data_IF_219222969170
#
_entry.id   IF_219222969170
#
_cell.length_a   1.000
_cell.length_b   1.000
_cell.length_c   1.000
_cell.angle_alpha   90.00
_cell.angle_beta   90.00
_cell.angle_gamma   90.00
#
_symmetry.space_group_name_H-M   'P 1'
#
loop_
_entity.id
_entity.type
_entity.pdbx_description
1 polymer ?
#
# COMPACT_ATOMS: atom_id res chain seq x y z
N UNK A 1 -8.16 -9.87 1.64
CA UNK A 1 -8.21 -8.21 1.04
C UNK A 1 -6.69 -8.15 0.78
N UNK A 2 -6.66 -7.07 -0.44
CA UNK A 2 -5.46 -6.57 -0.98
C UNK A 2 -5.15 -5.27 -1.09
N UNK A 3 -3.99 -4.95 -1.21
CA UNK A 3 -4.32 -3.42 -1.92
C UNK A 3 -4.57 -2.96 -3.11
N UNK A 4 -4.81 -1.96 -3.82
CA UNK A 4 -5.12 -2.26 -5.31
C UNK A 4 -3.59 -1.63 -5.93
N UNK A 5 -3.28 -1.82 -7.05
CA UNK A 5 -2.65 -1.70 -8.03
C UNK A 5 -2.20 -0.02 -8.21
N UNK A 6 -2.88 0.64 -8.07
CA UNK A 6 -2.76 2.25 -7.58
C UNK A 6 -1.85 2.01 -6.59
N UNK A 7 -2.02 1.40 -5.53
CA UNK A 7 -1.43 1.62 -4.39
C UNK A 7 -0.05 1.19 -4.80
N UNK A 8 0.14 0.03 -5.21
CA UNK A 8 1.32 -0.96 -5.43
C UNK A 8 2.20 0.06 -6.34
N UNK A 9 1.56 0.69 -7.40
CA UNK A 9 2.64 1.44 -8.55
C UNK A 9 2.52 2.85 -7.44
N UNK A 10 2.26 3.61 -6.41
CA UNK A 10 2.21 4.20 -6.17
C UNK A 10 4.10 4.53 -4.96
N UNK A 11 3.57 3.25 -4.44
CA UNK A 11 4.87 2.60 -4.01
C UNK A 11 5.74 2.17 -4.22
N UNK A 12 6.00 2.20 -5.73
CA UNK A 12 7.07 1.62 -6.73
C UNK A 12 7.67 2.94 -7.62
N UNK A 13 7.06 3.82 -7.33
CA UNK A 13 7.16 5.29 -8.39
C UNK A 13 7.24 6.64 -7.67
N UNK A 14 6.51 6.32 -6.31
CA UNK A 14 7.04 7.77 -5.89
C UNK A 14 7.78 7.74 -4.29
N UNK A 15 8.95 8.25 -4.88
CA UNK A 15 9.92 7.91 -3.22
C UNK A 15 9.51 8.53 -2.06
N UNK A 16 8.86 9.69 -2.05
CA UNK A 16 8.59 10.48 -0.91
C UNK A 16 7.33 9.25 0.09
N UNK A 17 6.45 9.25 -1.05
CA UNK A 17 5.43 8.34 -0.33
C UNK A 17 6.00 6.68 0.42
N UNK A 18 6.84 5.91 -0.72
CA UNK A 18 7.59 4.59 0.01
C UNK A 18 8.51 4.97 1.43
N UNK A 19 9.48 6.08 1.13
CA UNK A 19 10.34 6.50 2.20
C UNK A 19 9.40 7.01 3.80
N UNK A 20 8.06 7.45 3.38
CA UNK A 20 7.07 7.51 4.77
C UNK A 20 6.34 6.77 5.26
N UNK A 21 6.15 5.84 4.06
CA UNK A 21 5.23 4.42 4.41
C UNK A 21 6.11 3.23 4.90
N UNK A 22 7.53 3.45 4.97
CA UNK A 22 8.67 2.46 4.91
C UNK A 22 8.97 2.67 6.78
N UNK A 23 8.65 4.18 6.96
CA UNK A 23 9.39 4.88 8.59
C UNK A 23 7.94 4.24 9.45
N UNK A 24 6.90 4.63 9.04
CA UNK A 24 5.67 3.90 9.44
C UNK A 24 5.75 2.92 10.31
N UNK A 25 5.89 1.82 9.15
CA UNK A 25 6.44 0.14 8.61
C UNK A 25 7.66 -0.01 10.42
N UNK A 26 8.36 1.18 10.23
CA UNK A 26 9.88 0.47 10.95
C UNK A 26 10.74 -0.50 10.06
N UNK A 27 10.57 -0.09 8.39
CA UNK A 27 11.05 -1.26 7.70
C UNK A 27 11.87 -0.08 6.46
N UNK A 28 13.16 -1.12 5.93
CA UNK A 28 13.92 -0.09 5.08
C UNK A 28 12.87 -0.14 3.44
N UNK A 29 13.05 1.03 2.76
CA UNK A 29 12.25 1.44 1.93
C UNK A 29 12.70 0.14 0.90
N UNK A 30 13.42 -0.57 0.39
CA UNK A 30 13.80 -1.24 -0.15
C UNK A 30 13.03 -2.67 0.14
N UNK A 31 12.62 -3.06 1.36
CA UNK A 31 11.91 -4.31 2.01
C UNK A 31 10.43 -3.69 1.72
N UNK A 32 10.19 -2.65 1.54
CA UNK A 32 8.71 -1.90 1.41
C UNK A 32 8.14 -2.31 -0.13
N UNK A 33 9.28 -1.77 -0.75
CA UNK A 33 9.08 -2.23 -2.62
C UNK A 33 8.74 -3.97 -3.04
N UNK A 34 9.60 -4.74 -2.17
CA UNK A 34 9.50 -5.86 -2.29
C UNK A 34 8.09 -6.66 -1.68
N UNK A 35 7.82 -5.78 -0.45
CA UNK A 35 6.34 -5.82 -0.50
C UNK A 35 4.82 -5.94 -0.99
N UNK A 36 5.31 -4.61 -1.95
CA UNK A 36 4.58 -4.32 -3.26
C UNK A 36 4.73 -5.08 -4.55
N UNK A 37 5.96 -5.74 -4.55
CA UNK A 37 6.14 -6.53 -5.66
C UNK A 37 5.33 -7.74 -5.34
N UNK A 38 5.46 -8.33 -4.21
CA UNK A 38 5.39 -9.95 -4.04
C UNK A 38 2.90 -9.37 -2.99
N UNK A 39 2.67 -8.18 -3.43
CA UNK A 39 1.31 -8.05 -2.99
C UNK A 39 1.19 -8.66 -1.67
N UNK A 40 1.67 -7.85 -0.67
CA UNK A 40 1.82 -8.33 0.61
C UNK A 40 0.54 -7.89 1.35
N UNK A 41 -0.17 -9.03 2.39
CA UNK A 41 -0.77 -8.31 3.04
C UNK A 41 -0.54 -7.14 4.32
N UNK A 42 0.83 -7.30 4.52
CA UNK A 42 1.09 -6.24 5.19
C UNK A 42 0.67 -4.75 4.89
N UNK A 43 0.98 -4.33 3.28
CA UNK A 43 0.10 -3.23 2.74
C UNK A 43 -1.17 -2.97 3.65
N UNK A 44 -1.80 -4.06 4.05
CA UNK A 44 -3.16 -3.54 4.11
C UNK A 44 -3.59 -3.31 5.79
N UNK A 45 -2.27 -3.30 6.55
CA UNK A 45 -2.26 -3.45 7.84
C UNK A 45 -2.85 -1.78 8.49
N UNK A 46 -3.87 -1.84 9.59
CA UNK A 46 -4.62 -0.25 9.91
C UNK A 46 -3.27 1.17 9.62
N UNK A 47 -2.61 1.31 10.55
CA UNK A 47 -1.60 2.08 9.99
C UNK A 47 -0.89 2.32 8.37
N UNK A 48 -0.98 0.93 7.76
CA UNK A 48 -0.82 1.72 6.19
C UNK A 48 -2.35 2.61 5.85
N UNK A 49 -3.31 1.63 5.64
CA UNK A 49 -4.59 2.61 5.72
C UNK A 49 -4.52 3.73 5.94
N UNK A 50 -4.41 3.83 7.24
CA UNK A 50 -4.62 5.80 7.81
C UNK A 50 -3.62 6.31 7.37
N UNK A 51 -2.51 6.05 6.63
CA UNK A 51 -1.74 6.42 6.05
C UNK A 51 -2.14 7.04 4.55
N UNK A 52 -2.70 5.95 3.93
CA UNK A 52 -3.43 6.21 3.01
C UNK A 52 -4.64 7.42 2.88
N UNK A 53 -5.27 6.81 3.58
CA UNK A 53 -6.39 8.07 3.79
C UNK A 53 -5.65 9.61 3.85
N UNK A 54 -5.01 9.98 5.07
CA UNK A 54 -4.34 10.54 5.20
C UNK A 54 -3.56 11.83 3.65
N UNK A 55 -2.95 11.07 3.08
CA UNK A 55 -2.74 10.80 1.38
C UNK A 55 -3.98 11.40 0.54
N UNK A 56 -5.63 11.42 0.92
CA UNK A 56 -6.21 11.74 0.45
C UNK A 56 -7.35 10.33 -0.17
N UNK A 57 -6.62 9.17 -0.05
CA UNK A 57 -6.84 8.02 -0.82
C UNK A 57 -8.23 7.52 -0.35
N UNK A 58 -9.14 7.11 -1.11
CA UNK A 58 -10.60 6.45 -0.78
C UNK A 58 -10.41 4.88 -0.49
N UNK A 59 -11.41 4.78 0.08
CA UNK A 59 -11.40 3.09 0.35
C UNK A 59 -11.56 2.07 -0.54
N UNK A 60 -11.87 2.67 -2.15
CA UNK A 60 -12.06 1.73 -3.30
C UNK A 60 -10.65 2.21 -3.86
N UNK A 61 -10.23 2.78 -3.57
CA UNK A 61 -8.66 2.97 -4.06
C UNK A 61 -7.52 2.62 -3.52
N UNK A 62 -8.41 2.71 -2.35
CA UNK A 62 -6.58 1.49 -1.60
C UNK A 62 -6.77 0.06 -1.40
N UNK A 63 -7.97 -0.82 -1.85
CA UNK A 63 -8.38 -1.71 -1.94
C UNK A 63 -8.41 -2.03 -3.34
N UNK A 64 -8.07 -3.33 -3.75
CA UNK A 64 -8.83 -4.15 -5.05
C UNK A 64 -9.90 -4.76 -4.51
N UNK A 65 -11.13 -4.68 -5.27
CA UNK A 65 -12.63 -4.77 -5.70
C UNK A 65 -12.37 -6.36 -4.96
N UNK A 66 -13.33 -6.86 -4.27
CA UNK A 66 -13.38 -8.52 -3.75
C UNK A 66 -14.09 -9.06 -5.01
N UNK A 67 -13.35 -9.65 -6.09
CA UNK A 67 -13.94 -10.10 -7.32
C UNK A 67 -14.45 -11.61 -6.67
N UNK A 68 -15.86 -11.24 -6.09
CA UNK A 68 -16.55 -12.43 -6.77
C UNK A 68 -16.67 -13.27 -7.76
N UNK A 69 -15.52 -14.12 -7.64
CA UNK A 69 -15.79 -15.11 -8.77
C UNK A 69 -17.14 -15.85 -8.90
N UNK A 70 -17.95 -15.34 -9.81
CA UNK A 70 -19.15 -16.20 -10.11
C UNK A 70 -18.58 -17.64 -9.95
#
# INVERSE_FOLDING_TARGET
MKVSKKIKDLILSNNNFSLELAGILKIQQASLRLLARRDSDRLTLFQCVEFYKSKGLTQEEIFEPEQVKA
#
